data_IF_125973330200
#
_entry.id   IF_125973330200
#
_cell.length_a   1.000
_cell.length_b   1.000
_cell.length_c   1.000
_cell.angle_alpha   90.00
_cell.angle_beta   90.00
_cell.angle_gamma   90.00
#
_symmetry.space_group_name_H-M   'P 1'
#
loop_
_entity.id
_entity.type
_entity.pdbx_description
1 polymer ?
#
# COMPACT_ATOMS: atom_id res chain seq x y z
N UNK A 1 3.81 27.06 -0.28
CA UNK A 1 4.47 25.87 0.18
C UNK A 1 5.92 26.44 0.80
N UNK A 2 6.34 26.40 1.99
CA UNK A 2 7.06 26.96 2.56
C UNK A 2 8.48 26.00 2.63
N UNK A 3 9.30 26.28 2.09
CA UNK A 3 10.30 25.05 2.41
C UNK A 3 10.77 24.76 4.15
N UNK A 4 11.23 23.34 3.58
CA UNK A 4 11.51 22.63 4.79
C UNK A 4 12.89 22.91 5.33
N UNK A 5 12.85 23.61 7.14
CA UNK A 5 13.99 23.24 7.52
C UNK A 5 15.12 22.37 7.04
N UNK A 6 16.64 22.79 7.68
CA UNK A 6 17.65 21.71 7.52
C UNK A 6 17.40 20.83 9.19
N UNK A 7 16.74 20.79 9.85
CA UNK A 7 16.73 20.10 11.29
C UNK A 7 15.04 19.12 10.48
N UNK A 8 14.34 19.62 9.80
CA UNK A 8 12.68 18.69 9.21
C UNK A 8 13.77 17.88 8.54
N UNK A 9 14.31 18.45 7.41
CA UNK A 9 14.99 17.89 6.25
C UNK A 9 15.66 16.41 6.92
N UNK A 10 16.55 16.81 8.50
CA UNK A 10 17.38 15.63 8.99
C UNK A 10 16.21 14.70 9.16
N UNK A 11 15.51 14.94 10.07
CA UNK A 11 14.40 13.77 10.76
C UNK A 11 13.96 12.86 9.10
N UNK A 12 13.35 13.85 8.13
CA UNK A 12 12.83 13.20 7.67
C UNK A 12 13.50 12.14 7.06
N UNK A 13 14.94 12.42 6.47
CA UNK A 13 16.00 11.38 6.14
C UNK A 13 16.05 10.23 7.22
N UNK A 14 16.48 10.19 8.20
CA UNK A 14 15.96 9.34 9.39
C UNK A 14 14.89 8.38 9.52
N UNK A 15 13.79 9.12 9.55
CA UNK A 15 12.62 8.50 9.23
C UNK A 15 12.37 7.82 8.08
N UNK A 16 12.99 8.08 6.90
CA UNK A 16 12.78 7.84 5.23
C UNK A 16 13.88 6.14 5.53
N UNK A 17 14.96 5.95 6.11
CA UNK A 17 15.37 4.52 6.58
C UNK A 17 14.63 4.02 7.34
N UNK A 18 14.13 4.22 8.79
CA UNK A 18 13.10 3.78 9.69
C UNK A 18 11.78 3.03 8.63
N UNK A 19 11.15 3.82 7.99
CA UNK A 19 10.21 3.27 7.16
C UNK A 19 10.53 2.21 5.91
N UNK A 20 11.97 2.09 5.12
CA UNK A 20 12.29 1.15 4.27
C UNK A 20 12.56 0.19 4.92
N UNK A 21 13.03 0.15 6.10
CA UNK A 21 13.31 -1.44 7.37
C UNK A 21 11.73 -2.36 7.20
N UNK A 22 10.67 -1.39 6.93
CA UNK A 22 9.60 -2.20 7.43
C UNK A 22 8.90 -2.07 6.29
N UNK A 23 9.02 -1.16 4.92
CA UNK A 23 8.59 -1.86 3.43
C UNK A 23 9.31 -2.87 2.94
N UNK A 24 9.02 -3.56 2.43
CA UNK A 24 9.81 -4.53 2.07
C UNK A 24 9.53 -4.58 0.67
N UNK A 25 10.34 -4.51 -0.44
CA UNK A 25 9.61 -4.25 -1.62
C UNK A 25 9.25 -5.38 -2.28
N UNK A 26 9.99 -6.78 -2.03
CA UNK A 26 9.85 -8.01 -2.51
C UNK A 26 8.96 -8.91 -1.99
N UNK A 27 8.54 -8.62 -0.74
CA UNK A 27 7.90 -9.75 -0.20
C UNK A 27 6.90 -10.26 -0.49
N UNK A 28 6.26 -10.18 -1.83
CA UNK A 28 5.50 -11.14 -1.85
C UNK A 28 6.27 -12.32 -2.86
N UNK A 29 7.05 -12.11 -3.08
CA UNK A 29 7.99 -12.96 -4.55
C UNK A 29 8.06 -14.62 -3.34
N UNK A 30 7.23 -14.64 -2.03
CA UNK A 30 7.63 -15.79 -1.60
C UNK A 30 6.11 -16.90 -1.16
N UNK A 31 5.46 -15.93 -1.87
CA UNK A 31 3.60 -16.35 -2.56
C UNK A 31 3.63 -16.26 -3.75
N UNK A 32 3.84 -15.51 -4.60
CA UNK A 32 3.64 -16.09 -6.26
C UNK A 32 5.00 -16.13 -6.90
N UNK A 33 5.06 -16.60 -8.08
CA UNK A 33 5.90 -17.15 -8.96
C UNK A 33 5.04 -15.91 -10.50
N UNK A 34 6.65 -15.65 -10.94
CA UNK A 34 6.21 -14.87 -11.93
C UNK A 34 5.68 -13.39 -12.16
N UNK A 35 4.78 -12.91 -13.24
CA UNK A 35 4.07 -11.58 -12.83
C UNK A 35 3.32 -11.01 -11.89
N UNK A 36 3.10 -10.05 -11.16
CA UNK A 36 2.56 -9.55 -9.87
C UNK A 36 2.01 -8.09 -10.82
N UNK A 37 0.98 -7.86 -10.37
CA UNK A 37 0.16 -6.26 -10.55
C UNK A 37 0.90 -5.59 -8.93
N UNK A 38 1.59 -4.69 -9.29
CA UNK A 38 1.78 -3.99 -7.88
C UNK A 38 0.75 -2.66 -7.86
N UNK A 39 0.14 -2.70 -6.89
CA UNK A 39 -0.59 -1.29 -6.71
C UNK A 39 -0.25 -0.85 -5.80
N UNK A 40 0.97 0.31 -6.40
CA UNK A 40 1.51 1.67 -5.37
C UNK A 40 1.07 2.17 -5.09
N UNK A 41 0.25 3.49 -5.62
CA UNK A 41 -0.98 4.43 -5.12
C UNK A 41 -1.89 4.31 -5.44
N UNK A 42 -3.05 4.55 -4.81
CA UNK A 42 -4.47 4.69 -5.14
C UNK A 42 -5.16 5.71 -3.98
N UNK A 43 -5.30 6.93 -5.18
CA UNK A 43 -6.04 8.39 -3.92
C UNK A 43 -7.08 8.57 -4.64
N UNK A 44 -8.32 8.99 -4.05
CA UNK A 44 -9.52 9.93 -4.49
C UNK A 44 -9.22 11.28 -3.81
N UNK A 45 -10.13 12.26 -4.34
CA UNK A 45 -10.49 13.44 -3.94
C UNK A 45 -11.35 13.28 -2.40
N UNK A 46 -10.90 13.84 -1.61
CA UNK A 46 -12.02 13.45 -0.48
C UNK A 46 -13.29 13.60 -0.43
N UNK A 47 -13.83 14.93 -1.35
CA UNK A 47 -14.76 14.99 -2.37
C UNK A 47 -15.97 14.29 -2.62
N UNK A 48 -15.10 13.56 -3.30
CA UNK A 48 -15.72 12.18 -3.26
C UNK A 48 -15.48 10.40 -3.15
N UNK A 49 -15.44 10.82 -1.65
CA UNK A 49 -15.29 9.78 -0.72
C UNK A 49 -17.25 9.32 -0.81
N UNK A 50 -17.47 8.12 -0.44
CA UNK A 50 -18.59 7.67 -0.69
C UNK A 50 -19.65 7.23 -1.93
N UNK A 51 -19.08 7.85 -3.40
CA UNK A 51 -19.64 7.94 -4.42
C UNK A 51 -19.20 6.70 -5.35
N UNK A 52 -18.33 5.79 -5.01
CA UNK A 52 -18.02 5.09 -6.11
C UNK A 52 -16.48 4.89 -6.44
N UNK A 53 -16.08 5.90 -6.37
CA UNK A 53 -14.87 6.90 -7.21
C UNK A 53 -13.56 6.02 -7.07
N UNK A 54 -13.53 5.10 -5.86
CA UNK A 54 -12.11 4.29 -5.60
C UNK A 54 -12.25 2.95 -6.40
N UNK A 55 -13.86 2.78 -6.05
CA UNK A 55 -14.28 1.22 -7.07
C UNK A 55 -14.33 1.06 -8.57
N UNK A 56 -14.45 2.35 -9.14
CA UNK A 56 -14.56 2.90 -10.58
C UNK A 56 -13.22 2.58 -11.19
N UNK A 57 -12.19 3.30 -10.38
CA UNK A 57 -10.61 3.19 -10.25
C UNK A 57 -9.98 1.38 -10.00
N UNK A 58 -10.23 0.87 -9.11
CA UNK A 58 -10.31 -0.71 -8.63
C UNK A 58 -10.45 -1.49 -9.54
N UNK A 59 -11.61 -1.59 -9.74
CA UNK A 59 -12.40 -2.89 -10.28
C UNK A 59 -12.03 -3.11 -11.61
N UNK A 60 -11.48 -2.18 -13.12
CA UNK A 60 -10.98 -2.60 -14.05
C UNK A 60 -9.63 -3.02 -13.78
N UNK A 61 -9.06 -2.83 -13.07
CA UNK A 61 -7.37 -3.30 -12.83
C UNK A 61 -7.56 -4.49 -12.34
N UNK A 62 -8.60 -4.59 -11.13
CA UNK A 62 -8.68 -6.06 -10.81
C UNK A 62 -9.25 -7.31 -12.13
N UNK A 63 -10.43 -6.88 -12.34
CA UNK A 63 -10.89 -7.62 -13.56
C UNK A 63 -9.68 -7.73 -14.54
N UNK A 64 -8.88 -6.93 -15.12
CA UNK A 64 -8.20 -7.22 -16.04
C UNK A 64 -6.92 -8.54 -15.42
N UNK A 65 -6.95 -8.25 -14.31
CA UNK A 65 -5.64 -9.09 -13.33
C UNK A 65 -6.44 -10.72 -13.75
N UNK A 66 -8.12 -10.52 -12.95
CA UNK A 66 -8.44 -12.07 -12.60
C UNK A 66 -8.38 -12.54 -14.06
N UNK A 67 -8.95 -12.35 -15.13
CA UNK A 67 -8.78 -12.52 -16.50
C UNK A 67 -7.65 -13.20 -16.82
N UNK A 68 -6.63 -12.38 -16.38
CA UNK A 68 -5.11 -13.08 -17.20
C UNK A 68 -4.21 -14.04 -15.76
N UNK A 69 -4.90 -14.37 -14.80
CA UNK A 69 -4.53 -14.97 -13.67
C UNK A 69 -3.15 -14.28 -12.69
N UNK A 70 -3.40 -12.72 -12.63
CA UNK A 70 -2.24 -11.98 -12.35
C UNK A 70 -2.36 -11.92 -10.79
N UNK A 71 -1.67 -11.86 -10.08
CA UNK A 71 -1.83 -11.65 -8.52
C UNK A 71 -1.87 -10.37 -8.51
N UNK A 72 -2.40 -9.50 -7.34
CA UNK A 72 -2.46 -8.42 -7.38
C UNK A 72 -1.73 -8.11 -6.00
N UNK A 73 -0.85 -7.04 -5.36
CA UNK A 73 0.16 -7.05 -4.36
C UNK A 73 0.20 -5.85 -4.06
N UNK A 74 -0.19 -5.20 -2.54
CA UNK A 74 -0.33 -3.65 -2.27
C UNK A 74 0.69 -3.62 -0.85
N UNK A 75 1.09 -2.57 -0.49
CA UNK A 75 1.29 -2.33 0.71
C UNK A 75 0.92 -0.89 1.12
N UNK A 76 0.77 -0.99 2.23
CA UNK A 76 0.01 0.36 3.05
C UNK A 76 0.10 0.23 4.60
N UNK A 77 0.60 1.51 4.99
CA UNK A 77 0.54 2.25 6.17
C UNK A 77 -0.25 2.74 7.05
N UNK A 78 -1.35 3.01 6.45
CA UNK A 78 -3.11 3.49 7.23
C UNK A 78 -3.86 1.83 7.90
N UNK A 79 -3.74 1.23 9.35
CA UNK A 79 -4.61 0.69 9.25
C UNK A 79 -6.16 0.58 8.77
N UNK A 80 -6.71 1.68 8.30
CA UNK A 80 -8.24 2.05 8.22
C UNK A 80 -8.09 1.42 6.70
N UNK A 81 -6.84 1.19 5.85
CA UNK A 81 -7.25 1.20 4.26
C UNK A 81 -7.47 -0.93 4.22
N UNK A 82 -6.79 -1.55 5.50
CA UNK A 82 -6.94 -2.79 5.68
C UNK A 82 -8.53 -3.00 5.40
N UNK A 83 -9.77 -2.91 5.95
CA UNK A 83 -10.23 -3.59 5.83
C UNK A 83 -11.37 -2.92 4.72
N UNK A 84 -10.80 -1.92 3.82
CA UNK A 84 -11.09 -1.29 3.03
C UNK A 84 -10.70 -2.49 1.54
N UNK A 85 -9.47 -2.34 1.35
CA UNK A 85 -8.69 -3.23 0.78
C UNK A 85 -9.29 -5.05 0.93
N UNK A 86 -9.61 -5.37 2.17
CA UNK A 86 -10.58 -7.11 2.47
C UNK A 86 -12.01 -6.80 1.89
N UNK A 87 -12.29 -5.40 1.52
CA UNK A 87 -13.80 -5.79 1.08
C UNK A 87 -13.78 -5.95 -0.88
N UNK A 88 -12.70 -5.51 -1.26
CA UNK A 88 -11.93 -6.02 -2.36
C UNK A 88 -11.13 -7.02 -2.74
N UNK A 89 -11.12 -7.48 -2.07
CA UNK A 89 -10.82 -9.34 -1.50
C UNK A 89 -9.38 -9.67 -1.37
N UNK A 90 -8.93 -8.67 -1.43
CA UNK A 90 -6.94 -8.88 -0.37
C UNK A 90 -7.25 -9.52 0.37
N UNK A 91 -6.43 -10.03 0.63
CA UNK A 91 -5.97 -10.89 2.22
C UNK A 91 -4.91 -10.40 2.71
N UNK A 92 -4.97 -10.04 4.11
CA UNK A 92 -3.39 -9.57 4.99
C UNK A 92 -2.58 -11.15 4.54
N UNK A 93 -1.14 -10.35 4.40
CA UNK A 93 -0.09 -11.36 4.37
C UNK A 93 0.91 -11.46 5.42
N UNK A 94 1.38 -10.45 5.38
CA UNK A 94 2.43 -10.00 6.25
C UNK A 94 1.84 -8.81 6.81
N UNK A 95 2.72 -8.47 8.42
CA UNK A 95 2.70 -6.98 9.16
C UNK A 95 3.78 -6.89 9.51
N UNK A 96 4.68 -5.85 8.75
CA UNK A 96 5.90 -5.39 9.57
C UNK A 96 5.66 -4.13 10.66
N UNK A 97 6.38 -3.77 12.01
CA UNK A 97 6.56 -2.63 12.70
C UNK A 97 7.37 -2.04 12.91
N UNK A 98 7.70 -1.28 12.68
CA UNK A 98 8.76 -0.55 13.67
C UNK A 98 8.39 0.51 15.14
N UNK A 99 8.76 -0.29 16.47
CA UNK A 99 8.76 0.36 17.27
C UNK A 99 9.45 2.04 17.56
N UNK A 100 10.40 2.48 16.75
CA UNK A 100 10.88 3.35 16.67
C UNK A 100 9.95 4.53 16.08
N UNK A 101 9.17 4.12 15.62
CA UNK A 101 7.72 4.94 14.70
C UNK A 101 6.63 5.11 15.19
N UNK A 102 6.30 3.58 15.55
CA UNK A 102 4.89 3.34 16.28
C UNK A 102 4.04 2.77 14.73
N UNK A 103 4.78 2.61 13.70
CA UNK A 103 4.27 2.64 12.30
C UNK A 103 4.34 1.15 12.07
N UNK A 104 2.89 0.38 11.50
CA UNK A 104 3.21 -0.53 10.76
C UNK A 104 2.70 -0.46 9.55
N UNK A 105 3.31 -1.67 8.44
CA UNK A 105 3.50 -1.89 7.26
C UNK A 105 2.71 -3.15 6.84
N UNK A 106 1.16 -2.81 6.42
CA UNK A 106 0.42 -4.29 6.35
C UNK A 106 0.57 -4.75 4.38
N UNK A 107 1.22 -6.04 4.25
CA UNK A 107 1.55 -6.20 2.97
C UNK A 107 0.18 -6.98 2.71
N UNK A 108 -0.67 -7.02 1.09
CA UNK A 108 -1.95 -7.41 0.97
C UNK A 108 -1.43 -8.01 -0.08
N UNK A 109 -2.06 -9.18 -0.72
CA UNK A 109 -2.77 -10.01 -2.13
C UNK A 109 -3.92 -10.10 -2.41
N UNK A 110 -4.07 -10.09 -3.24
CA UNK A 110 -5.37 -11.12 -4.43
C UNK A 110 -4.98 -12.05 -5.15
#
# INVERSE_FOLDING_TARGET
MEAASADELMLMKNNALLVHKITVHDWYKQYFTGEVYHLLVVVIDESLKGTGALRNILMPVINECEEKKIPIVLQTHNPDNVPLYQHYGFELMETHYSEELDLSCFCMAR
#
